data_IF_370970355765
#
_entry.id   IF_370970355765
#
_cell.length_a   1.000
_cell.length_b   1.000
_cell.length_c   1.000
_cell.angle_alpha   90.00
_cell.angle_beta   90.00
_cell.angle_gamma   90.00
#
_symmetry.space_group_name_H-M   'P 1'
#
loop_
_entity.id
_entity.type
_entity.pdbx_description
1 polymer ?
#
# COMPACT_ATOMS: atom_id res chain seq x y z
N UNK A 1 -0.95 27.55 -14.39
CA UNK A 1 0.06 27.23 -15.16
C UNK A 1 -0.76 27.48 -16.29
N UNK A 2 0.19 28.45 -17.51
CA UNK A 2 -0.35 28.63 -18.43
C UNK A 2 -0.06 27.75 -19.75
N UNK A 3 1.17 27.00 -19.31
CA UNK A 3 1.19 25.85 -20.49
C UNK A 3 0.92 24.84 -20.83
N UNK A 4 0.14 24.56 -20.43
CA UNK A 4 -0.86 23.24 -20.16
C UNK A 4 -2.23 24.04 -20.89
N UNK A 5 -2.29 24.84 -20.80
CA UNK A 5 -4.11 25.55 -21.39
C UNK A 5 -4.67 25.06 -22.39
N UNK A 6 -3.54 25.42 -23.36
CA UNK A 6 -3.89 24.56 -24.79
C UNK A 6 -4.17 23.51 -25.19
N UNK A 7 -3.16 22.67 -24.27
CA UNK A 7 -3.68 21.18 -24.00
C UNK A 7 -4.77 20.67 -23.45
N UNK A 8 -5.33 21.14 -22.51
CA UNK A 8 -6.46 21.18 -21.96
C UNK A 8 -7.83 21.41 -22.97
N UNK A 9 -7.42 22.39 -23.65
CA UNK A 9 -8.53 22.67 -24.33
C UNK A 9 -8.73 21.68 -25.37
N UNK A 10 -7.66 21.27 -25.90
CA UNK A 10 -7.56 20.10 -27.23
C UNK A 10 -8.14 18.82 -26.73
N UNK A 11 -8.54 18.55 -25.25
CA UNK A 11 -9.21 17.37 -25.21
C UNK A 11 -10.72 17.54 -25.38
N UNK A 12 -11.21 16.48 -26.13
CA UNK A 12 -12.75 16.05 -25.96
C UNK A 12 -13.50 16.18 -24.13
N UNK A 13 -14.83 16.84 -24.39
CA UNK A 13 -15.12 16.96 -22.88
C UNK A 13 -15.41 15.65 -22.42
N UNK A 14 -16.11 14.32 -23.17
CA UNK A 14 -15.59 13.04 -22.30
C UNK A 14 -14.88 12.71 -21.78
N UNK A 15 -13.38 12.81 -22.27
CA UNK A 15 -12.35 12.56 -21.85
C UNK A 15 -11.73 13.61 -20.78
N UNK A 16 -12.32 14.48 -20.29
CA UNK A 16 -12.30 15.46 -19.37
C UNK A 16 -13.38 14.95 -18.01
N UNK A 17 -14.32 14.80 -18.40
CA UNK A 17 -14.71 14.14 -17.56
C UNK A 17 -14.48 12.76 -17.18
N UNK A 18 -13.71 11.93 -17.83
CA UNK A 18 -13.88 10.86 -17.56
C UNK A 18 -11.92 11.09 -16.61
N UNK A 19 -11.25 11.77 -16.66
CA UNK A 19 -10.12 12.46 -15.98
C UNK A 19 -10.72 12.57 -14.93
N UNK A 20 -11.62 14.09 -14.55
CA UNK A 20 -12.14 14.28 -13.39
C UNK A 20 -12.51 13.34 -12.60
N UNK A 21 -13.56 12.19 -13.10
CA UNK A 21 -14.06 11.71 -12.41
C UNK A 21 -13.10 10.54 -11.71
N UNK A 22 -11.65 10.12 -12.37
CA UNK A 22 -10.89 9.27 -11.64
C UNK A 22 -9.94 9.95 -10.93
N UNK A 23 -9.49 11.44 -10.98
CA UNK A 23 -9.05 12.20 -10.04
C UNK A 23 -9.68 11.98 -8.85
N UNK A 24 -10.84 12.43 -8.94
CA UNK A 24 -11.80 12.38 -7.71
C UNK A 24 -11.90 10.63 -6.97
N UNK A 25 -11.85 9.29 -7.34
CA UNK A 25 -11.59 8.77 -6.92
C UNK A 25 -10.41 8.01 -6.26
N UNK A 26 -9.16 8.80 -7.13
CA UNK A 26 -7.85 8.30 -6.63
C UNK A 26 -7.08 9.07 -5.96
N UNK A 27 -7.05 10.60 -6.02
CA UNK A 27 -6.60 11.55 -5.24
C UNK A 27 -7.54 12.11 -3.94
N UNK A 28 -8.54 11.72 -3.63
CA UNK A 28 -9.19 12.05 -2.19
C UNK A 28 -8.36 11.80 -0.79
N UNK A 29 -8.70 12.15 0.12
CA UNK A 29 -7.95 12.26 1.46
C UNK A 29 -8.41 10.49 1.54
N UNK A 30 -8.98 9.76 1.67
CA UNK A 30 -9.55 8.57 1.95
C UNK A 30 -9.90 7.95 0.46
N UNK A 31 -9.53 6.35 0.06
CA UNK A 31 -9.83 5.62 -0.71
C UNK A 31 -11.61 5.51 -0.91
N UNK A 32 -12.08 5.91 -2.26
CA UNK A 32 -13.55 5.90 -2.25
C UNK A 32 -14.14 4.42 -2.30
N UNK A 33 -15.38 4.50 -1.60
CA UNK A 33 -16.23 2.95 -2.12
C UNK A 33 -15.66 2.28 -3.13
N UNK A 34 -16.28 3.20 -4.78
CA UNK A 34 -15.92 3.01 -5.98
C UNK A 34 -14.31 2.35 -5.81
N UNK A 35 -13.29 2.88 -5.55
CA UNK A 35 -11.87 2.10 -5.64
C UNK A 35 -11.95 0.63 -5.07
N UNK A 36 -12.53 0.74 -4.25
CA UNK A 36 -12.52 -0.27 -3.26
C UNK A 36 -12.86 -1.65 -3.37
N UNK A 37 -13.82 -1.31 -4.15
CA UNK A 37 -15.14 -2.20 -4.90
C UNK A 37 -14.29 -2.63 -6.12
N UNK A 38 -13.85 -1.78 -6.81
CA UNK A 38 -13.00 -2.22 -8.14
C UNK A 38 -11.84 -2.86 -7.92
N UNK A 39 -10.86 -2.73 -7.29
CA UNK A 39 -9.92 -3.51 -6.32
C UNK A 39 -9.98 -4.56 -6.27
N UNK A 40 -10.91 -4.66 -4.95
CA UNK A 40 -11.59 -6.37 -4.95
C UNK A 40 -12.06 -7.04 -6.51
N UNK A 41 -12.86 -6.37 -6.96
CA UNK A 41 -13.23 -7.32 -8.23
C UNK A 41 -11.96 -7.29 -9.32
N UNK A 42 -11.30 -6.64 -9.28
CA UNK A 42 -9.94 -6.69 -10.09
C UNK A 42 -9.10 -8.33 -9.04
N UNK A 43 -9.24 -7.87 -7.75
CA UNK A 43 -8.53 -9.70 -7.38
C UNK A 43 -9.13 -10.85 -7.51
N UNK A 44 -10.44 -10.37 -7.43
CA UNK A 44 -10.94 -11.83 -8.07
C UNK A 44 -11.05 -12.41 -9.17
N UNK A 45 -10.52 -11.38 -10.12
CA UNK A 45 -10.45 -12.01 -11.72
C UNK A 45 -9.03 -12.82 -11.77
N UNK A 46 -9.54 -14.36 -11.76
CA UNK A 46 -8.29 -15.33 -12.35
C UNK A 46 -7.23 -14.68 -12.99
N UNK A 47 -5.73 -14.33 -12.81
CA UNK A 47 -4.55 -14.48 -13.60
C UNK A 47 -4.53 -12.58 -13.70
N UNK A 48 -5.65 -12.09 -13.03
CA UNK A 48 -5.49 -10.48 -12.84
C UNK A 48 -4.13 -9.82 -12.13
N UNK A 49 -2.93 -8.82 -12.44
CA UNK A 49 -2.41 -8.69 -11.50
C UNK A 49 -2.57 -7.28 -11.50
N UNK A 50 -2.95 -7.01 -10.48
CA UNK A 50 -3.55 -5.75 -9.43
C UNK A 50 -2.28 -5.14 -8.87
N UNK A 51 -2.49 -3.52 -9.60
CA UNK A 51 -1.39 -2.75 -8.75
C UNK A 51 -2.14 -1.35 -8.57
N UNK A 52 -2.12 -1.47 -6.78
CA UNK A 52 -3.00 -0.69 -5.87
C UNK A 52 -2.42 0.85 -6.19
N UNK A 53 -3.02 2.03 -6.18
CA UNK A 53 -2.80 3.16 -6.08
C UNK A 53 -1.67 3.57 -4.74
N UNK A 54 -0.81 2.80 -4.82
CA UNK A 54 0.15 3.53 -3.30
C UNK A 54 0.02 4.74 -2.64
N UNK A 55 -0.32 5.61 -3.17
CA UNK A 55 -0.15 6.92 -2.32
C UNK A 55 -0.99 6.79 -1.40
N UNK A 56 -2.01 5.50 -1.71
CA UNK A 56 -3.68 5.47 -0.22
C UNK A 56 -2.60 5.31 0.36
N UNK A 57 -1.84 4.51 1.12
CA UNK A 57 -1.21 3.88 1.62
C UNK A 57 -0.01 4.61 2.35
N UNK A 58 0.52 5.24 1.58
CA UNK A 58 1.36 6.42 1.98
C UNK A 58 0.98 7.49 2.83
N UNK A 59 -0.19 7.86 2.62
CA UNK A 59 -0.98 9.01 3.45
C UNK A 59 -1.46 8.45 4.38
N UNK A 60 -2.06 7.00 4.34
CA UNK A 60 -2.34 6.25 5.98
C UNK A 60 -1.59 6.38 6.68
N UNK A 61 0.06 5.42 6.31
CA UNK A 61 1.62 5.19 6.97
C UNK A 61 1.68 6.32 7.70
N UNK A 62 1.38 7.79 6.87
CA UNK A 62 1.82 9.00 7.23
C UNK A 62 1.19 9.43 8.14
N UNK A 63 -0.63 9.19 8.10
CA UNK A 63 -1.73 9.65 9.07
C UNK A 63 -1.40 9.21 10.55
N UNK A 64 -0.89 7.57 10.77
CA UNK A 64 -0.81 6.86 11.53
C UNK A 64 0.58 7.52 12.13
N UNK A 65 1.95 7.82 11.59
CA UNK A 65 2.72 8.00 11.88
C UNK A 65 3.28 9.60 12.66
N UNK A 66 2.41 9.62 11.94
CA UNK A 66 2.69 11.63 12.61
C UNK A 66 1.35 11.84 13.66
N UNK A 67 0.40 11.06 13.98
CA UNK A 67 -1.16 11.62 14.70
C UNK A 67 -0.79 10.95 16.19
N UNK A 68 0.07 10.18 16.90
CA UNK A 68 0.26 9.71 18.26
C UNK A 68 1.88 9.75 18.27
N UNK A 69 2.11 9.82 19.29
CA UNK A 69 3.87 9.81 19.74
C UNK A 69 3.79 8.13 19.55
N UNK A 70 5.14 7.23 19.38
CA UNK A 70 5.34 6.12 19.23
C UNK A 70 5.95 5.60 20.86
N UNK A 71 6.30 5.79 21.83
CA UNK A 71 6.96 5.40 22.80
C UNK A 71 6.09 6.83 24.03
N UNK A 72 5.87 6.48 25.19
CA UNK A 72 5.40 7.25 25.83
C UNK A 72 6.13 6.45 27.02
N UNK A 73 7.11 7.64 28.07
CA UNK A 73 7.99 7.32 28.91
C UNK A 73 7.24 8.13 30.54
N UNK A 74 7.50 7.34 31.17
CA UNK A 74 7.25 7.83 32.62
C UNK A 74 8.30 7.95 33.39
N UNK A 75 7.81 9.43 33.62
CA UNK A 75 8.88 9.85 34.93
C UNK A 75 9.18 8.85 36.39
N UNK A 76 10.40 8.47 36.62
CA UNK A 76 10.41 7.93 37.98
C UNK A 76 10.41 8.67 39.28
N UNK A 77 10.25 10.21 39.17
CA UNK A 77 9.78 10.81 40.02
C UNK A 77 8.83 11.93 39.88
N UNK A 78 8.36 12.46 40.73
CA UNK A 78 6.74 13.12 41.02
C UNK A 78 6.89 14.70 40.10
N UNK A 79 7.98 15.14 39.89
CA UNK A 79 8.64 16.50 39.64
C UNK A 79 8.46 16.68 38.07
N UNK A 80 8.36 15.38 37.18
CA UNK A 80 8.85 15.17 35.98
C UNK A 80 7.94 15.18 35.19
N UNK A 81 7.71 15.92 34.50
CA UNK A 81 6.43 15.55 33.44
C UNK A 81 6.80 14.52 32.36
N UNK A 82 5.11 13.84 31.92
CA UNK A 82 5.22 12.85 30.59
C UNK A 82 6.33 13.30 29.05
N UNK A 83 7.25 12.34 29.28
CA UNK A 83 7.58 12.18 28.16
C UNK A 83 7.30 11.58 26.44
N UNK A 84 6.69 12.29 25.50
CA UNK A 84 6.28 11.29 24.15
C UNK A 84 7.56 11.24 23.58
N UNK A 85 7.84 10.43 23.04
CA UNK A 85 8.56 10.26 22.13
C UNK A 85 8.38 9.90 20.74
N UNK A 86 7.99 10.54 19.90
CA UNK A 86 7.80 10.52 18.47
C UNK A 86 8.50 9.69 17.92
N UNK A 87 9.76 10.20 17.37
CA UNK A 87 11.02 10.38 16.02
C UNK A 87 12.08 9.86 16.99
N UNK A 88 12.45 9.14 15.87
CA UNK A 88 14.35 8.55 16.23
C UNK A 88 14.64 9.03 15.24
N UNK A 89 15.63 10.35 15.62
CA UNK A 89 16.62 10.94 14.97
C UNK A 89 18.18 10.48 14.54
N UNK A 90 18.66 9.05 15.33
CA UNK A 90 19.29 8.60 15.07
C UNK A 90 20.28 9.30 16.19
N UNK A 91 19.46 9.50 17.63
CA UNK A 91 19.90 10.19 18.93
C UNK A 91 20.71 8.40 19.43
N UNK A 92 22.19 8.69 19.68
CA UNK A 92 23.31 7.44 20.45
C UNK A 92 22.88 7.51 21.66
N UNK A 93 22.30 8.38 22.36
CA UNK A 93 21.40 7.68 23.60
C UNK A 93 19.79 7.76 23.89
N UNK A 94 19.19 7.32 22.70
CA UNK A 94 17.79 7.15 22.44
C UNK A 94 17.36 5.90 23.92
N UNK A 95 18.26 4.55 23.90
CA UNK A 95 17.54 3.77 24.84
C UNK A 95 17.91 4.46 26.16
N UNK A 96 18.97 5.33 26.61
CA UNK A 96 19.57 5.43 27.96
C UNK A 96 18.34 6.62 28.17
N UNK A 97 17.79 7.81 27.32
CA UNK A 97 16.88 8.25 27.53
C UNK A 97 15.06 8.07 28.25
N UNK A 98 15.19 6.76 27.56
CA UNK A 98 13.40 6.12 27.38
C UNK A 98 13.93 5.18 28.53
N UNK A 99 14.94 4.21 29.10
CA UNK A 99 15.11 4.24 30.21
C UNK A 99 14.12 2.46 30.34
N UNK A 100 13.55 2.03 31.78
CA UNK A 100 13.03 0.12 31.47
C UNK A 100 11.93 0.81 31.77
N UNK A 101 11.10 2.22 31.85
CA UNK A 101 9.84 2.77 31.62
C UNK A 101 9.05 3.10 30.58
N UNK A 102 9.45 2.85 29.44
CA UNK A 102 8.87 3.25 28.06
C UNK A 102 7.83 2.58 27.43
N UNK A 103 6.21 3.01 27.64
CA UNK A 103 5.13 2.09 27.35
C UNK A 103 5.63 2.37 24.92
N UNK A 104 5.40 1.65 24.84
CA UNK A 104 4.82 1.09 23.14
C UNK A 104 3.80 1.38 22.88
N UNK A 105 3.66 2.19 21.90
CA UNK A 105 2.06 2.53 21.35
C UNK A 105 1.67 1.20 20.18
N UNK A 106 0.78 0.43 21.61
CA UNK A 106 0.70 -0.86 20.52
C UNK A 106 -0.54 -0.66 19.21
N UNK A 107 -1.78 0.35 19.51
CA UNK A 107 -2.01 0.89 18.43
C UNK A 107 -1.68 1.22 17.12
N UNK A 108 -0.51 2.30 17.25
CA UNK A 108 0.08 2.20 16.30
C UNK A 108 0.65 1.53 15.12
N UNK A 109 1.26 0.58 16.28
CA UNK A 109 2.00 -0.84 15.62
C UNK A 109 0.56 -1.65 14.77
N UNK A 110 -0.37 -1.59 15.40
CA UNK A 110 -1.26 -2.21 14.95
C UNK A 110 -2.08 -1.83 13.59
N UNK A 111 -2.38 -0.93 13.37
CA UNK A 111 -2.93 0.37 12.36
C UNK A 111 -1.96 0.12 11.50
N UNK A 112 -0.74 0.47 11.70
CA UNK A 112 0.35 0.35 10.92
C UNK A 112 0.64 -1.04 10.12
N UNK A 113 0.42 -2.58 10.99
CA UNK A 113 0.26 -3.78 10.58
C UNK A 113 -0.74 -3.76 9.67
N UNK A 114 -2.05 -3.20 10.07
CA UNK A 114 -3.32 -3.15 8.75
C UNK A 114 -2.63 -2.94 7.64
N UNK A 115 -1.92 -1.92 7.74
CA UNK A 115 -1.62 -1.30 6.12
C UNK A 115 -0.93 -1.91 5.61
N UNK A 116 0.17 -2.58 6.42
CA UNK A 116 1.61 -3.47 5.92
C UNK A 116 0.61 -4.82 5.16
N UNK A 117 -0.25 -5.26 5.79
CA UNK A 117 -1.12 -6.49 5.60
C UNK A 117 -1.52 -6.42 4.47
N UNK A 118 -1.99 -5.35 4.54
CA UNK A 118 -2.94 -4.97 3.18
C UNK A 118 -1.98 -5.06 1.53
N UNK A 119 -1.17 -4.37 1.98
CA UNK A 119 0.15 -4.63 0.76
C UNK A 119 0.90 -5.35 0.31
N UNK A 120 1.20 -6.51 1.45
CA UNK A 120 1.25 -8.02 1.40
C UNK A 120 0.65 -8.24 0.59
N UNK A 121 -1.18 -8.64 1.10
CA UNK A 121 -2.29 -9.37 0.22
C UNK A 121 -2.07 -9.07 -1.74
N UNK A 122 -1.50 -8.04 -1.91
CA UNK A 122 -1.37 -7.55 -3.44
C UNK A 122 -0.07 -8.67 -3.94
N UNK A 123 0.89 -8.23 -3.12
CA UNK A 123 2.18 -9.23 -3.41
C UNK A 123 2.02 -10.38 -3.41
N UNK A 124 1.27 -11.32 -2.66
CA UNK A 124 0.80 -12.88 -2.75
C UNK A 124 0.03 -13.11 -3.90
N UNK A 125 -0.38 -12.46 -4.41
CA UNK A 125 -1.48 -12.07 -5.65
C UNK A 125 -0.74 -12.33 -6.69
N UNK A 126 -0.06 -11.31 -6.75
CA UNK A 126 0.96 -11.12 -7.92
C UNK A 126 2.06 -12.19 -8.17
N UNK A 127 2.51 -12.75 -6.34
CA UNK A 127 3.32 -14.41 -6.88
C UNK A 127 2.47 -15.29 -6.98
N UNK A 128 1.38 -15.50 -6.26
CA UNK A 128 0.00 -16.28 -7.21
C UNK A 128 -0.04 -16.94 -8.20
N UNK A 129 -0.35 -15.58 -9.13
CA UNK A 129 0.00 -15.28 -10.39
C UNK A 129 1.15 -15.87 -11.22
N UNK A 130 2.04 -15.67 -11.01
CA UNK A 130 3.03 -15.94 -11.70
C UNK A 130 3.72 -17.79 -11.68
N UNK A 131 3.45 -17.91 -10.54
CA UNK A 131 3.78 -19.56 -10.29
C UNK A 131 2.22 -20.35 -10.72
N UNK A 132 1.30 -19.76 -11.21
CA UNK A 132 0.41 -20.21 -11.97
C UNK A 132 0.28 -20.30 -13.86
N UNK A 133 1.20 -19.20 -13.75
CA UNK A 133 1.82 -19.00 -15.63
C UNK A 133 2.72 -19.96 -15.64
N UNK A 134 3.95 -20.26 -14.65
CA UNK A 134 4.94 -21.15 -14.53
C UNK A 134 4.02 -22.43 -15.49
N UNK A 135 3.49 -22.54 -14.37
CA UNK A 135 2.64 -24.38 -14.27
C UNK A 135 2.01 -24.69 -15.83
N UNK A 136 1.07 -23.51 -16.17
CA UNK A 136 1.03 -23.63 -17.32
C UNK A 136 1.77 -23.41 -18.52
N UNK A 137 2.91 -22.83 -18.94
CA UNK A 137 3.75 -22.68 -19.36
C UNK A 137 4.26 -24.20 -19.79
N UNK A 138 4.56 -24.66 -18.42
CA UNK A 138 5.20 -26.25 -18.44
C UNK A 138 4.44 -27.13 -18.89
N UNK A 139 2.88 -27.14 -18.57
CA UNK A 139 2.01 -28.14 -19.08
C UNK A 139 1.86 -27.98 -20.36
N UNK A 140 2.33 -26.61 -21.38
CA UNK A 140 1.57 -26.53 -22.68
C UNK A 140 2.78 -27.62 -23.44
N UNK A 141 4.34 -26.94 -22.96
CA UNK A 141 5.15 -27.56 -23.55
C UNK A 141 5.55 -29.07 -23.53
N UNK A 142 4.67 -29.64 -22.67
CA UNK A 142 5.35 -31.26 -22.35
C UNK A 142 3.65 -31.99 -23.82
N UNK A 143 2.63 -30.71 -24.06
CA UNK A 143 1.73 -31.15 -24.83
C UNK A 143 2.53 -31.90 -26.31
N UNK A 144 3.13 -30.73 -26.67
CA UNK A 144 3.63 -30.37 -27.66
C UNK A 144 4.73 -30.82 -28.15
N UNK A 145 5.23 -31.47 -27.34
CA UNK A 145 6.38 -32.94 -27.34
C UNK A 145 5.59 -34.28 -27.94
N UNK A 146 4.36 -34.48 -27.37
CA UNK A 146 3.88 -35.12 -27.27
C UNK A 146 2.89 -35.61 -28.95
N UNK A 147 2.79 -34.48 -29.60
CA UNK A 147 2.16 -34.64 -31.21
C UNK A 147 2.87 -34.77 -32.05
N UNK A 148 4.38 -34.48 -32.01
CA UNK A 148 5.63 -34.93 -32.72
C UNK A 148 5.45 -36.17 -33.13
N UNK A 149 5.19 -37.36 -32.49
CA UNK A 149 5.84 -38.23 -32.56
C UNK A 149 4.48 -39.70 -32.59
N UNK A 150 3.54 -39.00 -33.38
CA UNK A 150 2.63 -39.84 -33.86
C UNK A 150 1.79 -39.44 -34.87
N UNK A 151 2.75 -38.83 -35.89
CA UNK A 151 2.34 -38.23 -37.17
C UNK A 151 3.72 -38.31 -38.05
N UNK A 152 4.29 -40.07 -38.39
CA UNK A 152 4.75 -40.36 -39.16
C UNK A 152 4.62 -41.85 -39.07
#
# INVERSE_FOLDING_TARGET
SDKLKPFWLSIHDENLSSLDQLSNILLTGEPTAEYREAVTRALDIHGCRVVPFFGSFLRDLRSILSGIPSIVVFPSDESKHLECVSDYNGEDRFMTRIGVGGLINLEKISQSHVVLNDIHLFHERAKSIAMDKSCREAFCQEKGSTESLRGR
#
